data_IF_855887993416
#
_entry.id   IF_855887993416
#
_cell.length_a   1.000
_cell.length_b   1.000
_cell.length_c   1.000
_cell.angle_alpha   90.00
_cell.angle_beta   90.00
_cell.angle_gamma   90.00
#
_symmetry.space_group_name_H-M   'P 1'
#
loop_
_entity.id
_entity.type
_entity.pdbx_description
1 polymer ?
#
# COMPACT_ATOMS: atom_id res chain seq x y z
N UNK A 1 6.57 23.42 22.29
CA UNK A 1 7.07 21.98 23.32
C UNK A 1 6.68 20.59 22.12
N UNK A 2 5.28 21.01 21.77
CA UNK A 2 4.76 20.07 21.08
C UNK A 2 5.63 19.47 19.54
N UNK A 3 5.63 20.56 19.18
CA UNK A 3 6.43 20.88 17.63
C UNK A 3 7.97 19.85 18.08
N UNK A 4 8.38 20.04 18.88
CA UNK A 4 9.90 19.47 19.10
C UNK A 4 9.42 18.24 19.42
N UNK A 5 8.23 17.66 20.02
CA UNK A 5 7.85 16.52 20.20
C UNK A 5 8.00 15.48 19.07
N UNK A 6 7.07 16.10 18.45
CA UNK A 6 6.67 15.47 16.62
C UNK A 6 7.84 15.30 16.14
N UNK A 7 8.95 16.39 15.75
CA UNK A 7 10.01 15.94 15.62
C UNK A 7 10.87 14.85 16.16
N UNK A 8 11.23 14.71 16.96
CA UNK A 8 11.65 13.55 17.85
C UNK A 8 11.36 12.36 17.58
N UNK A 9 10.23 12.34 17.13
CA UNK A 9 8.98 11.02 17.43
C UNK A 9 9.47 10.72 15.89
N UNK A 10 9.29 11.34 15.26
CA UNK A 10 9.78 11.31 13.73
C UNK A 10 11.03 10.63 13.47
N UNK A 11 12.12 11.50 14.59
CA UNK A 11 13.53 11.50 13.59
C UNK A 11 13.81 10.16 14.37
N UNK A 12 13.44 9.36 15.44
CA UNK A 12 13.53 7.97 16.00
C UNK A 12 12.81 7.12 15.33
N UNK A 13 11.65 7.41 14.53
CA UNK A 13 10.78 6.57 13.80
C UNK A 13 11.95 6.40 12.69
N UNK A 14 12.32 7.49 11.48
CA UNK A 14 13.31 7.44 10.71
C UNK A 14 14.64 6.34 10.59
N UNK A 15 15.35 6.90 11.47
CA UNK A 15 16.31 6.57 11.86
C UNK A 15 16.39 4.73 12.25
N UNK A 16 15.25 4.55 13.02
CA UNK A 16 14.78 3.08 13.00
C UNK A 16 14.34 2.55 11.68
N UNK A 17 13.55 2.99 10.77
CA UNK A 17 13.50 2.16 9.65
C UNK A 17 14.93 2.55 8.99
N UNK A 18 15.39 3.16 8.57
CA UNK A 18 16.92 3.43 7.93
C UNK A 18 17.96 2.08 8.07
N UNK A 19 18.30 2.06 9.74
CA UNK A 19 18.71 1.25 10.46
C UNK A 19 18.42 -0.69 10.47
N UNK A 20 16.81 -0.61 10.21
CA UNK A 20 16.33 -1.99 9.98
C UNK A 20 16.71 -2.09 8.12
N UNK A 21 16.20 -1.38 7.83
CA UNK A 21 16.45 -1.37 6.07
C UNK A 21 17.88 -1.83 5.39
N UNK A 22 18.74 -1.33 6.23
CA UNK A 22 20.41 -1.18 6.06
C UNK A 22 20.59 -2.79 6.29
N UNK A 23 20.55 -3.29 7.52
CA UNK A 23 20.19 -4.61 7.86
C UNK A 23 19.59 -5.97 7.04
N UNK A 24 18.81 -5.31 6.69
CA UNK A 24 17.56 -6.65 5.62
C UNK A 24 18.60 -6.29 4.36
N UNK A 25 19.15 -4.88 4.11
CA UNK A 25 19.93 -4.91 2.71
C UNK A 25 21.31 -5.73 2.77
N UNK A 26 21.50 -5.79 3.97
CA UNK A 26 22.61 -6.33 4.29
C UNK A 26 22.75 -7.84 4.21
N UNK A 27 21.92 -8.58 4.98
CA UNK A 27 21.29 -10.20 4.98
C UNK A 27 21.00 -10.90 3.70
N UNK A 28 20.13 -9.70 2.85
CA UNK A 28 20.08 -10.51 1.66
C UNK A 28 20.91 -9.98 0.68
N UNK A 29 22.36 -9.60 0.79
CA UNK A 29 23.47 -9.52 0.40
C UNK A 29 23.86 -10.69 0.59
N UNK A 30 24.19 -11.39 1.84
CA UNK A 30 24.73 -12.82 1.98
C UNK A 30 24.01 -14.09 1.58
N UNK A 31 22.69 -13.79 1.92
CA UNK A 31 21.50 -14.73 1.15
C UNK A 31 21.81 -15.24 -0.31
N UNK A 32 23.05 -15.01 -0.97
CA UNK A 32 22.75 -14.99 -2.52
C UNK A 32 22.30 -16.32 -2.64
N UNK A 33 22.51 -17.32 -2.07
CA UNK A 33 22.50 -18.77 -2.47
C UNK A 33 20.91 -19.31 -2.58
N UNK A 34 19.93 -18.34 -1.27
CA UNK A 34 18.36 -18.77 -1.14
C UNK A 34 17.72 -18.66 -2.75
N UNK A 35 16.21 -19.46 -2.26
CA UNK A 35 15.63 -19.32 -3.66
C UNK A 35 14.94 -17.96 -3.73
N UNK A 36 15.00 -17.76 -5.47
CA UNK A 36 14.43 -16.33 -5.41
C UNK A 36 13.91 -16.28 -6.93
N UNK A 37 12.89 -15.21 -6.84
CA UNK A 37 12.06 -15.20 -8.41
C UNK A 37 11.97 -14.09 -7.82
N UNK A 38 12.46 -13.46 -9.24
CA UNK A 38 11.78 -11.61 -9.65
C UNK A 38 11.03 -11.47 -10.66
N UNK A 39 10.09 -10.83 -10.99
CA UNK A 39 9.39 -10.46 -12.05
C UNK A 39 10.42 -9.56 -13.32
N UNK A 40 10.42 -9.83 -14.39
CA UNK A 40 11.10 -9.26 -15.94
C UNK A 40 12.45 -9.34 -15.48
N UNK A 41 13.29 -9.90 -14.17
CA UNK A 41 14.55 -10.34 -14.49
C UNK A 41 14.70 -11.94 -14.39
N UNK A 42 15.57 -12.37 -15.32
CA UNK A 42 16.18 -13.81 -15.37
C UNK A 42 17.50 -13.54 -14.93
N UNK A 43 18.72 -12.80 -14.70
CA UNK A 43 19.65 -12.68 -14.71
C UNK A 43 19.58 -12.68 -12.84
N UNK A 44 20.44 -13.78 -12.40
CA UNK A 44 19.97 -13.88 -10.84
C UNK A 44 21.07 -13.07 -10.13
N UNK A 45 21.88 -12.43 -10.49
CA UNK A 45 22.77 -11.13 -10.05
C UNK A 45 21.92 -10.26 -10.07
N UNK A 46 21.16 -9.57 -11.25
CA UNK A 46 20.65 -8.44 -11.47
C UNK A 46 19.58 -8.81 -10.67
N UNK A 47 18.66 -9.98 -10.37
CA UNK A 47 17.36 -10.14 -9.34
C UNK A 47 17.74 -10.01 -7.90
N UNK A 48 18.89 -9.92 -7.41
CA UNK A 48 19.34 -9.78 -6.34
C UNK A 48 19.72 -8.15 -6.04
N UNK A 49 20.52 -7.63 -6.75
CA UNK A 49 20.13 -6.03 -6.74
C UNK A 49 18.98 -5.51 -7.02
N UNK A 50 18.41 -5.89 -8.08
CA UNK A 50 16.70 -5.49 -8.24
C UNK A 50 15.81 -4.93 -6.44
N UNK A 51 15.92 -6.72 -6.25
CA UNK A 51 15.20 -7.05 -5.00
C UNK A 51 15.84 -5.97 -3.85
N UNK A 52 17.19 -5.93 -3.55
CA UNK A 52 18.00 -4.96 -2.51
C UNK A 52 17.27 -3.46 -3.26
N UNK A 53 17.52 -2.99 -4.03
CA UNK A 53 17.09 -1.79 -4.47
C UNK A 53 15.51 -1.33 -4.18
N UNK A 54 14.63 -2.69 -4.16
CA UNK A 54 13.11 -1.86 -4.33
C UNK A 54 12.84 -2.48 -2.53
N UNK A 55 13.74 -2.59 -1.99
CA UNK A 55 13.14 -3.20 -0.01
C UNK A 55 14.08 -1.81 0.28
N UNK A 56 14.71 -1.31 0.00
CA UNK A 56 15.58 0.06 0.65
C UNK A 56 14.73 1.30 -0.09
N UNK A 57 14.15 1.42 -1.13
CA UNK A 57 13.35 2.65 -2.01
C UNK A 57 12.44 3.15 -1.35
N UNK A 58 12.93 4.04 -0.05
CA UNK A 58 12.08 5.17 0.32
C UNK A 58 11.61 6.08 0.12
N UNK A 59 12.89 6.96 -1.53
CA UNK A 59 12.67 8.29 -1.74
C UNK A 59 12.00 8.17 -2.88
N UNK A 60 11.49 9.43 -3.85
CA UNK A 60 11.77 9.50 -5.15
C UNK A 60 13.04 9.40 -5.88
N UNK A 61 12.59 8.80 -7.15
CA UNK A 61 13.83 8.61 -8.06
C UNK A 61 13.74 9.83 -8.91
N UNK A 62 14.89 10.19 -9.52
CA UNK A 62 14.92 11.83 -10.21
C UNK A 62 13.92 10.95 -11.46
N UNK A 63 12.73 11.80 -12.09
CA UNK A 63 11.98 11.46 -12.91
C UNK A 63 10.43 10.56 -12.90
N UNK A 64 10.93 10.48 -11.77
CA UNK A 64 9.66 9.37 -10.98
C UNK A 64 8.44 9.92 -10.85
N UNK A 65 7.09 9.66 -11.37
CA UNK A 65 5.47 10.30 -11.69
C UNK A 65 5.21 10.28 -9.92
N UNK A 66 4.71 11.35 -9.96
CA UNK A 66 4.48 11.68 -8.50
C UNK A 66 3.67 10.96 -7.61
N UNK A 67 3.00 9.91 -8.39
CA UNK A 67 1.75 9.26 -7.84
C UNK A 67 2.37 8.05 -8.43
N UNK A 68 2.97 7.33 -9.08
CA UNK A 68 3.27 6.26 -9.45
C UNK A 68 4.54 5.66 -7.96
N UNK A 69 4.17 4.26 -7.67
CA UNK A 69 5.19 3.65 -6.35
C UNK A 69 5.66 2.57 -7.85
N UNK A 70 7.31 2.47 -7.76
CA UNK A 70 7.83 1.02 -8.15
C UNK A 70 7.62 -0.06 -7.75
N UNK A 71 7.28 -1.05 -8.54
CA UNK A 71 6.73 -2.57 -7.79
C UNK A 71 7.98 -3.36 -8.28
N UNK A 72 7.41 -4.59 -7.76
CA UNK A 72 8.68 -5.95 -7.70
C UNK A 72 7.77 -6.67 -7.10
N UNK A 73 6.96 -7.36 -8.08
CA UNK A 73 6.52 -8.83 -8.06
C UNK A 73 7.77 -9.75 -7.55
N UNK A 74 7.94 -10.25 -6.81
CA UNK A 74 9.23 -11.21 -6.06
C UNK A 74 8.60 -12.69 -5.36
N UNK A 75 8.87 -13.48 -4.87
CA UNK A 75 9.24 -14.39 -4.04
C UNK A 75 10.30 -14.87 -3.46
N UNK A 76 10.39 -14.26 -2.56
CA UNK A 76 12.16 -14.77 -1.56
C UNK A 76 12.33 -15.90 -0.78
N UNK A 77 12.87 -16.89 -0.88
CA UNK A 77 12.78 -17.50 0.33
C UNK A 77 14.01 -17.22 1.29
N UNK A 78 13.73 -16.50 2.33
CA UNK A 78 14.87 -15.95 3.39
C UNK A 78 15.13 -16.95 4.94
N UNK A 79 15.99 -17.03 5.39
CA UNK A 79 16.14 -17.46 6.58
C UNK A 79 15.81 -17.05 7.62
N UNK A 80 15.55 -17.73 8.81
CA UNK A 80 14.33 -17.39 9.84
C UNK A 80 14.75 -16.03 10.31
N UNK A 81 16.70 -15.78 10.38
CA UNK A 81 16.81 -14.53 11.05
C UNK A 81 16.32 -13.14 10.42
N UNK A 82 17.01 -13.74 8.53
CA UNK A 82 16.20 -12.63 7.90
C UNK A 82 14.79 -12.20 8.10
N UNK A 83 14.26 -13.26 7.70
CA UNK A 83 12.70 -13.23 7.94
C UNK A 83 11.94 -12.34 9.21
N UNK A 84 12.64 -12.32 10.59
CA UNK A 84 12.59 -11.79 11.85
C UNK A 84 13.15 -10.61 11.40
N UNK A 85 13.96 -10.02 10.12
CA UNK A 85 14.38 -8.10 10.71
C UNK A 85 12.92 -7.99 9.14
N UNK A 86 12.64 -8.72 8.29
CA UNK A 86 11.12 -8.06 7.61
C UNK A 86 10.28 -7.81 8.56
N UNK A 87 9.74 -8.37 9.12
CA UNK A 87 9.05 -8.09 10.63
C UNK A 87 9.24 -6.60 11.33
N UNK A 88 10.38 -6.52 11.61
CA UNK A 88 11.09 -5.43 12.54
C UNK A 88 10.95 -4.44 11.22
N UNK A 89 11.15 -4.37 10.17
CA UNK A 89 10.90 -3.32 8.82
C UNK A 89 9.81 -3.46 8.66
N UNK A 90 8.86 -3.91 8.72
CA UNK A 90 7.06 -4.03 8.90
C UNK A 90 6.57 -3.16 10.23
N UNK A 91 7.05 -2.95 11.52
CA UNK A 91 6.44 -2.45 12.08
C UNK A 91 7.47 -1.18 11.80
N UNK A 92 8.75 -1.07 12.05
CA UNK A 92 9.00 0.71 11.82
C UNK A 92 8.57 1.21 10.80
N UNK A 93 7.92 0.69 9.40
CA UNK A 93 6.80 1.51 8.64
C UNK A 93 5.97 1.43 9.10
N UNK A 94 5.11 0.73 9.73
CA UNK A 94 3.97 1.22 10.62
C UNK A 94 3.93 2.49 11.71
N UNK A 95 5.29 2.21 12.28
CA UNK A 95 5.35 3.54 13.52
C UNK A 95 6.02 5.08 12.72
N UNK A 96 6.61 4.71 11.50
CA UNK A 96 7.00 5.88 10.42
C UNK A 96 5.52 6.44 9.73
N UNK A 97 4.76 5.65 9.27
CA UNK A 97 2.99 5.57 9.20
C UNK A 97 2.59 6.79 10.29
N UNK A 98 2.90 6.53 11.46
CA UNK A 98 2.13 7.24 12.68
C UNK A 98 2.65 8.25 12.75
N UNK A 99 3.89 8.41 12.97
CA UNK A 99 4.39 9.46 13.20
C UNK A 99 4.76 10.61 12.26
N UNK A 100 4.37 10.24 10.76
CA UNK A 100 4.03 11.10 9.75
C UNK A 100 2.59 11.35 9.84
N UNK A 101 1.38 10.73 9.86
CA UNK A 101 0.22 10.98 9.67
C UNK A 101 -0.45 11.75 11.94
N UNK A 102 0.73 11.77 12.24
CA UNK A 102 0.72 12.75 13.64
C UNK A 102 0.81 14.29 13.49
N UNK A 103 1.67 14.69 12.09
CA UNK A 103 2.24 15.84 11.88
C UNK A 103 1.24 16.17 10.55
N UNK A 104 0.68 15.48 9.74
CA UNK A 104 -0.60 16.02 8.93
C UNK A 104 -1.25 17.22 9.29
N UNK A 105 -1.48 18.27 8.52
CA UNK A 105 -2.13 19.54 8.66
C UNK A 105 -1.49 20.99 9.26
N UNK A 106 -0.28 20.23 9.91
CA UNK A 106 0.44 21.22 11.37
C UNK A 106 1.52 21.80 10.14
N UNK A 107 1.25 23.05 10.16
CA UNK A 107 2.27 24.12 9.60
C UNK A 107 2.53 25.39 10.86
N UNK A 108 4.03 25.73 10.11
CA UNK A 108 4.45 26.62 11.39
C UNK A 108 5.57 27.42 10.43
N UNK A 109 5.18 28.61 10.98
CA UNK A 109 5.90 29.88 10.51
C UNK A 109 7.62 29.30 10.21
N UNK A 110 8.35 29.86 9.15
CA UNK A 110 9.42 29.98 8.91
C UNK A 110 9.85 31.19 8.08
N UNK A 111 11.00 31.61 8.46
CA UNK A 111 11.35 32.98 7.28
C UNK A 111 11.80 32.79 6.36
N UNK A 112 11.47 32.88 5.43
CA UNK A 112 11.98 32.75 4.10
C UNK A 112 13.27 33.27 3.88
N UNK A 113 14.65 33.01 3.71
CA UNK A 113 15.86 33.20 3.81
C UNK A 113 15.97 34.20 2.41
N UNK A 114 15.10 33.95 1.47
CA UNK A 114 15.21 35.16 0.33
C UNK A 114 14.48 36.70 0.82
N UNK A 115 13.66 36.11 1.31
CA UNK A 115 12.27 37.57 1.38
C UNK A 115 12.23 38.37 2.56
N UNK A 116 12.61 37.15 3.27
CA UNK A 116 12.99 37.87 5.13
C UNK A 116 11.46 37.77 5.10
N UNK A 117 10.22 36.95 4.48
CA UNK A 117 8.80 37.05 5.16
C UNK A 117 8.56 35.92 5.83
N UNK A 118 7.67 35.81 6.44
CA UNK A 118 7.31 34.65 7.43
C UNK A 118 6.38 33.95 6.65
N UNK A 119 6.68 32.68 5.89
CA UNK A 119 5.69 32.34 5.31
C UNK A 119 5.19 30.62 5.92
N UNK A 120 3.77 30.29 6.05
CA UNK A 120 3.78 29.01 6.92
C UNK A 120 3.80 27.43 5.78
N UNK A 121 4.67 27.22 6.47
CA UNK A 121 5.34 26.01 5.64
C UNK A 121 4.82 24.33 6.40
N UNK A 122 4.26 23.18 5.90
CA UNK A 122 3.85 22.27 6.58
C UNK A 122 5.24 21.99 7.31
N UNK A 123 5.54 21.01 8.57
CA UNK A 123 5.87 20.87 9.38
C UNK A 123 6.79 19.53 9.06
N UNK A 124 5.76 18.93 8.32
CA UNK A 124 6.17 17.49 7.94
C UNK A 124 7.71 17.33 6.86
N UNK A 125 7.33 18.86 6.31
CA UNK A 125 8.57 18.60 5.23
C UNK A 125 9.66 19.44 5.81
N UNK A 126 9.79 20.35 6.86
CA UNK A 126 10.86 21.23 7.13
C UNK A 126 11.73 19.94 8.40
N UNK A 127 11.01 18.63 9.15
CA UNK A 127 11.38 18.09 9.85
C UNK A 127 12.09 17.23 8.62
N UNK A 128 11.20 16.47 7.68
CA UNK A 128 11.86 15.28 7.19
C UNK A 128 13.30 15.89 6.05
N UNK A 129 13.49 17.45 5.93
CA UNK A 129 14.38 17.84 4.79
C UNK A 129 15.68 18.12 6.23
N UNK A 130 15.24 18.31 7.60
CA UNK A 130 16.63 18.34 8.32
C UNK A 130 17.09 17.24 8.85
N UNK A 131 16.18 15.81 8.50
CA UNK A 131 16.69 14.50 8.25
C UNK A 131 17.17 14.19 7.17
N UNK A 132 17.04 14.85 6.57
CA UNK A 132 17.81 14.56 5.13
C UNK A 132 16.95 14.13 4.07
N UNK A 133 15.38 13.80 4.38
CA UNK A 133 14.40 13.09 3.50
C UNK A 133 13.66 13.73 3.15
N UNK A 134 14.28 14.92 2.21
CA UNK A 134 12.99 15.97 1.83
C UNK A 134 12.59 15.32 0.71
N UNK A 135 12.70 14.20 0.05
CA UNK A 135 12.39 13.42 -1.05
C UNK A 135 11.88 12.36 -0.60
N UNK A 136 10.95 12.26 0.45
CA UNK A 136 11.00 10.76 1.17
C UNK A 136 9.40 10.21 0.54
N UNK A 137 9.27 9.28 -0.29
CA UNK A 137 8.31 9.05 -1.28
C UNK A 137 7.14 8.09 -0.06
N UNK A 138 6.55 8.96 0.65
CA UNK A 138 5.51 8.29 1.78
C UNK A 138 5.17 7.40 1.44
N UNK A 139 4.57 6.69 0.05
CA UNK A 139 3.54 5.40 0.23
C UNK A 139 4.48 4.57 0.13
N UNK A 140 5.79 4.67 -0.39
CA UNK A 140 6.83 3.28 -0.63
C UNK A 140 8.00 3.25 0.57
N UNK A 141 7.83 4.28 1.70
CA UNK A 141 8.49 4.56 3.14
C UNK A 141 7.28 3.52 3.87
N UNK A 142 6.13 4.30 3.82
CA UNK A 142 5.00 3.34 4.54
C UNK A 142 4.24 1.62 4.34
N UNK A 143 4.56 1.32 2.68
CA UNK A 143 4.08 0.06 2.53
C UNK A 143 4.79 -1.01 3.06
N UNK A 144 3.68 -1.74 3.36
CA UNK A 144 4.48 -3.42 4.05
C UNK A 144 4.90 -4.49 2.58
N UNK A 145 5.95 -4.82 3.49
CA UNK A 145 6.34 -6.48 2.92
C UNK A 145 5.64 -7.80 2.67
N UNK A 146 5.80 -8.08 2.21
CA UNK A 146 4.67 -9.29 2.22
C UNK A 146 5.52 -10.22 2.99
N UNK A 147 4.85 -10.65 3.94
CA UNK A 147 5.32 -12.46 4.86
C UNK A 147 4.23 -13.42 4.86
N UNK A 148 4.71 -14.55 4.32
CA UNK A 148 4.59 -15.52 4.51
C UNK A 148 5.41 -16.57 5.70
N UNK A 149 4.56 -17.01 7.03
CA UNK A 149 4.85 -17.55 7.85
C UNK A 149 5.07 -19.19 7.61
N UNK A 150 5.11 -20.01 6.58
CA UNK A 150 5.23 -21.05 6.54
C UNK A 150 5.63 -21.16 4.94
N UNK A 151 6.78 -22.27 4.38
CA UNK A 151 6.95 -22.60 2.98
C UNK A 151 5.39 -22.59 2.55
N UNK A 152 5.36 -21.98 1.22
CA UNK A 152 4.22 -22.29 0.70
C UNK A 152 4.45 -23.47 -0.39
N UNK A 153 3.32 -24.49 -0.78
CA UNK A 153 3.64 -25.27 -1.88
C UNK A 153 3.66 -24.74 -3.12
N UNK A 154 2.81 -23.94 -3.29
CA UNK A 154 3.02 -22.88 -4.71
C UNK A 154 1.89 -21.25 -4.27
N UNK A 155 2.62 -20.95 -5.59
CA UNK A 155 2.28 -19.79 -5.61
C UNK A 155 2.19 -18.89 -6.66
N UNK A 156 1.19 -18.72 -7.30
CA UNK A 156 0.69 -17.79 -8.91
C UNK A 156 0.36 -16.50 -9.17
N UNK A 157 1.69 -16.01 -9.43
CA UNK A 157 1.13 -14.07 -10.00
C UNK A 157 0.12 -14.21 -10.81
N UNK A 158 -0.81 -13.10 -10.31
CA UNK A 158 -1.55 -12.87 -11.42
C UNK A 158 -2.20 -11.37 -11.36
N UNK A 159 -2.79 -11.23 -12.82
CA UNK A 159 -3.09 -9.20 -12.59
C UNK A 159 -4.88 -9.35 -11.88
N UNK A 160 -4.46 -8.35 -11.09
CA UNK A 160 -6.62 -8.26 -10.79
C UNK A 160 -6.87 -7.05 -10.64
N UNK A 161 -7.65 -6.75 -11.50
CA UNK A 161 -8.45 -5.90 -11.69
C UNK A 161 -9.96 -5.39 -11.08
N UNK A 162 -9.72 -5.21 -9.60
CA UNK A 162 -10.57 -5.18 -8.48
C UNK A 162 -10.67 -3.77 -8.30
N UNK A 163 -12.30 -3.42 -8.16
CA UNK A 163 -12.38 -2.00 -7.31
C UNK A 163 -12.27 -2.20 -6.20
N UNK A 164 -11.58 -0.88 -5.58
CA UNK A 164 -11.38 -0.54 -4.02
C UNK A 164 -12.68 -0.60 -3.77
N UNK A 165 -13.71 -1.30 -2.85
CA UNK A 165 -14.98 -0.99 -2.07
C UNK A 165 -15.23 -0.99 -0.80
N UNK A 166 -15.38 0.34 0.07
CA UNK A 166 -15.20 0.90 1.27
C UNK A 166 -17.03 0.74 1.59
N UNK A 167 -16.90 0.48 2.92
CA UNK A 167 -18.57 0.39 3.55
C UNK A 167 -18.64 1.57 4.35
N UNK A 168 -19.34 2.49 4.03
CA UNK A 168 -19.72 3.54 5.15
C UNK A 168 -20.95 3.75 5.48
N UNK A 169 -21.28 4.47 6.53
CA UNK A 169 -22.55 4.78 7.15
C UNK A 169 -23.01 5.91 6.55
N UNK A 170 -24.17 6.54 7.05
CA UNK A 170 -24.68 7.63 6.34
C UNK A 170 -24.47 9.01 7.27
N UNK A 171 -23.92 8.59 8.04
CA UNK A 171 -23.28 9.55 9.19
C UNK A 171 -21.60 10.08 8.36
N UNK A 172 -21.06 9.42 7.83
CA UNK A 172 -20.06 9.08 6.95
C UNK A 172 -19.93 9.97 6.10
N UNK A 173 -21.45 9.71 5.61
CA UNK A 173 -21.40 9.83 3.41
C UNK A 173 -21.74 11.54 3.48
N UNK A 174 -22.22 12.07 4.92
CA UNK A 174 -23.18 13.18 4.81
C UNK A 174 -21.69 14.10 5.07
N UNK A 175 -21.01 13.72 5.92
CA UNK A 175 -19.60 14.42 6.28
C UNK A 175 -18.64 14.34 5.02
N UNK A 176 -18.47 13.23 4.34
CA UNK A 176 -18.15 13.49 3.51
C UNK A 176 -18.03 14.64 2.16
N UNK A 177 -19.55 14.89 1.57
CA UNK A 177 -20.30 15.46 0.63
C UNK A 177 -20.19 16.93 1.36
N UNK A 178 -20.56 17.60 2.44
CA UNK A 178 -20.42 18.70 3.79
C UNK A 178 -18.79 19.23 3.52
N UNK A 179 -17.70 18.42 3.52
CA UNK A 179 -16.36 18.65 3.37
C UNK A 179 -16.07 18.49 1.76
N UNK A 180 -16.64 18.73 1.35
CA UNK A 180 -16.44 18.85 -0.94
C UNK A 180 -17.52 20.37 -0.44
N UNK A 181 -18.25 19.99 -0.25
CA UNK A 181 -18.76 21.52 -0.46
C UNK A 181 -18.01 22.70 0.41
N UNK A 182 -17.31 22.50 1.64
CA UNK A 182 -16.98 23.62 2.06
C UNK A 182 -15.87 23.73 1.17
N UNK A 183 -14.75 22.92 1.16
CA UNK A 183 -13.81 23.00 -0.38
C UNK A 183 -13.81 23.63 -1.93
N UNK A 184 -14.97 23.48 -1.78
CA UNK A 184 -15.88 23.75 -3.55
C UNK A 184 -15.21 22.91 -4.17
N UNK A 185 -14.65 21.67 -3.93
CA UNK A 185 -14.49 20.49 -4.48
C UNK A 185 -15.70 19.53 -4.75
N UNK A 186 -15.77 20.09 -6.12
CA UNK A 186 -17.01 19.52 -7.29
C UNK A 186 -17.61 20.33 -7.55
N UNK A 187 -19.17 20.06 -8.56
CA UNK A 187 -19.75 20.77 -8.40
C UNK A 187 -21.42 21.13 -7.33
N UNK A 188 -21.64 21.51 -6.72
CA UNK A 188 -22.46 22.04 -5.22
C UNK A 188 -23.95 21.51 -5.80
N UNK A 189 -24.18 22.32 -7.04
CA UNK A 189 -25.88 21.27 -7.36
C UNK A 189 -25.98 19.71 -6.98
N UNK A 190 -24.70 19.22 -7.67
CA UNK A 190 -24.82 17.83 -7.97
C UNK A 190 -24.54 16.97 -6.06
N UNK A 191 -24.01 18.37 -5.10
CA UNK A 191 -23.38 17.75 -3.97
C UNK A 191 -24.89 17.88 -3.27
N UNK A 192 -25.38 19.11 -3.30
CA UNK A 192 -27.00 19.36 -2.40
C UNK A 192 -27.70 18.18 -2.92
N UNK A 193 -27.89 18.14 -4.24
CA UNK A 193 -29.05 16.95 -4.83
C UNK A 193 -28.46 15.23 -3.99
N UNK A 194 -27.33 15.28 -3.90
CA UNK A 194 -26.66 13.94 -3.48
C UNK A 194 -27.08 14.00 -1.77
N UNK A 195 -26.90 14.96 -0.55
CA UNK A 195 -27.05 15.28 0.06
C UNK A 195 -28.57 15.13 0.29
N UNK A 196 -29.49 15.25 -0.38
CA UNK A 196 -30.85 15.64 -0.51
C UNK A 196 -31.55 13.98 -0.50
N UNK A 197 -31.22 13.25 -1.66
CA UNK A 197 -30.94 11.87 -1.40
C UNK A 197 -30.87 10.91 -0.36
N UNK A 198 -29.74 11.62 0.37
CA UNK A 198 -28.98 10.83 1.45
C UNK A 198 -30.08 10.94 2.74
N UNK A 199 -30.83 12.11 3.34
CA UNK A 199 -31.52 12.56 3.63
C UNK A 199 -33.00 11.63 3.78
N UNK A 200 -33.08 10.83 2.49
CA UNK A 200 -34.04 10.36 2.83
C UNK A 200 -33.75 8.36 3.11
N UNK A 201 -33.00 8.19 3.48
CA UNK A 201 -31.92 6.79 3.91
C UNK A 201 -31.97 6.48 4.51
N UNK A 202 -32.41 5.24 5.31
CA UNK A 202 -32.47 4.92 6.89
C UNK A 202 -31.27 5.43 7.45
N UNK A 203 -31.34 5.30 8.32
CA UNK A 203 -29.73 5.69 9.24
C UNK A 203 -29.34 5.19 9.75
N UNK A 204 -29.73 3.84 9.39
CA UNK A 204 -28.50 2.51 9.44
C UNK A 204 -28.31 2.10 8.37
N UNK A 205 -28.97 2.27 7.26
CA UNK A 205 -28.38 2.06 6.23
C UNK A 205 -26.42 2.22 5.92
N UNK A 206 -25.77 1.09 5.01
CA UNK A 206 -24.75 1.16 4.50
C UNK A 206 -24.69 1.44 3.41
N UNK A 207 -23.63 1.98 2.93
CA UNK A 207 -23.28 2.35 1.20
C UNK A 207 -22.55 1.95 1.14
N UNK A 208 -21.73 1.42 -0.35
CA UNK A 208 -20.60 1.27 -1.08
C UNK A 208 -19.92 2.07 -1.45
N UNK A 209 -18.72 2.51 -1.30
CA UNK A 209 -17.91 3.54 -1.94
C UNK A 209 -17.08 2.93 -3.15
N UNK A 210 -17.47 2.76 -4.15
CA UNK A 210 -16.79 1.82 -4.97
C UNK A 210 -15.85 2.94 -6.18
N UNK A 211 -14.88 2.56 -6.18
CA UNK A 211 -13.64 3.07 -6.71
C UNK A 211 -13.14 2.68 -7.82
N UNK A 212 -13.12 3.04 -8.98
CA UNK A 212 -12.30 2.20 -10.14
C UNK A 212 -11.30 1.17 -10.13
N UNK A 213 -11.25 0.40 -10.79
CA UNK A 213 -10.58 -0.91 -10.51
C UNK A 213 -8.85 -0.69 -10.86
N UNK A 214 -7.99 -0.90 -9.68
CA UNK A 214 -7.10 -0.23 -10.40
C UNK A 214 -6.03 -1.75 -10.26
N UNK A 215 -5.64 -1.77 -11.76
CA UNK A 215 -5.06 -3.01 -11.94
C UNK A 215 -3.34 -3.09 -11.41
N UNK A 216 -3.21 -4.49 -10.81
CA UNK A 216 -2.45 -4.39 -9.76
C UNK A 216 -1.57 -5.89 -9.85
N UNK A 217 -0.46 -6.33 -9.12
CA UNK A 217 -0.31 -7.94 -9.27
C UNK A 217 -0.70 -8.50 -8.26
N UNK A 218 -1.13 -9.95 -7.78
CA UNK A 218 -1.83 -10.50 -6.46
C UNK A 218 -0.78 -11.80 -6.38
N UNK A 219 -0.73 -12.70 -5.61
CA UNK A 219 -0.41 -13.61 -5.42
C UNK A 219 -1.01 -15.01 -4.80
N UNK A 220 -2.00 -15.44 -5.91
CA UNK A 220 -2.49 -16.62 -5.03
C UNK A 220 -1.56 -18.06 -4.41
N UNK A 221 -1.63 -18.05 -3.17
CA UNK A 221 -0.72 -18.91 -2.19
C UNK A 221 -1.84 -20.42 -1.85
N UNK A 222 -0.54 -21.65 -1.60
CA UNK A 222 -1.73 -22.68 -1.25
C UNK A 222 -0.23 -23.44 -0.30
N UNK A 223 -0.95 -24.19 0.53
CA UNK A 223 0.10 -24.59 1.31
C UNK A 223 -0.75 -26.02 1.43
N UNK A 224 -0.31 -27.04 1.38
CA UNK A 224 -0.50 -28.65 2.13
C UNK A 224 -0.69 -28.46 3.81
N UNK A 225 -1.61 -28.84 4.13
CA UNK A 225 -1.57 -29.12 5.62
C UNK A 225 -1.69 -30.53 6.42
N UNK A 226 -1.36 -31.38 7.11
CA UNK A 226 -0.96 -32.40 7.61
C UNK A 226 -1.87 -33.72 6.91
N UNK A 227 -3.51 -32.98 8.13
CA UNK A 227 -4.40 -33.24 6.93
C UNK A 227 -5.03 -33.45 5.89
N UNK A 228 -3.96 -33.44 5.64
CA UNK A 228 -4.45 -33.31 3.36
C UNK A 228 -5.22 -31.91 3.19
N UNK A 229 -5.65 -31.12 3.68
CA UNK A 229 -6.41 -29.73 3.34
C UNK A 229 -5.82 -28.81 2.68
N UNK A 230 -5.95 -28.68 1.61
CA UNK A 230 -5.21 -26.90 0.86
C UNK A 230 -5.87 -25.99 1.57
N UNK A 231 -4.85 -25.43 2.18
CA UNK A 231 -5.21 -24.22 3.02
C UNK A 231 -4.80 -23.06 1.69
N UNK A 232 -5.69 -22.12 1.19
CA UNK A 232 -5.54 -20.88 0.28
C UNK A 232 -5.75 -19.83 0.80
N UNK A 233 -4.88 -18.82 0.38
CA UNK A 233 -5.05 -17.01 0.24
C UNK A 233 -4.21 -16.59 -1.03
N UNK A 234 -4.98 -14.93 -1.20
CA UNK A 234 -4.83 -14.36 -1.91
C UNK A 234 -3.96 -13.04 -1.15
N UNK A 235 -2.60 -12.33 -1.63
CA UNK A 235 -1.83 -11.47 -1.27
C UNK A 235 -1.64 -10.43 -1.96
N UNK A 236 -1.77 -9.33 -1.35
CA UNK A 236 -1.23 -8.44 -2.58
C UNK A 236 -0.11 -8.32 -3.52
N UNK A 237 0.91 -8.37 -4.27
CA UNK A 237 2.02 -8.79 -4.90
C UNK A 237 2.97 -7.83 -5.68
N UNK A 238 2.70 -6.35 -5.19
CA UNK A 238 3.19 -5.33 -5.84
C UNK A 238 4.49 -4.84 -5.55
N UNK A 239 4.83 -5.70 -4.18
CA UNK A 239 6.31 -5.94 -3.25
C UNK A 239 6.47 -7.34 -3.38
N UNK A 240 7.83 -7.71 -2.98
CA UNK A 240 8.42 -8.50 -2.81
C UNK A 240 7.46 -9.60 -1.77
N UNK A 241 7.31 -10.66 -1.57
CA UNK A 241 6.88 -11.70 -0.92
C UNK A 241 7.83 -12.84 -0.47
N UNK A 242 8.37 -12.52 0.96
CA UNK A 242 9.27 -13.31 1.67
C UNK A 242 8.38 -14.75 2.54
N UNK A 243 9.61 -15.55 2.39
CA UNK A 243 8.96 -16.72 3.05
C UNK A 243 10.32 -17.78 3.62
N UNK A 244 9.74 -18.49 4.52
CA UNK A 244 11.07 -18.98 5.48
C UNK A 244 11.87 -20.08 4.23
N UNK A 245 12.84 -20.37 3.93
CA UNK A 245 13.80 -21.12 3.44
C UNK A 245 15.17 -21.56 3.80
N UNK A 246 15.76 -22.43 3.37
CA UNK A 246 16.97 -22.60 3.23
C UNK A 246 17.98 -22.46 2.23
N UNK A 247 18.79 -22.53 1.84
CA UNK A 247 20.11 -21.68 0.90
C UNK A 247 19.69 -23.70 -0.28
N UNK A 248 19.12 -24.26 0.26
CA UNK A 248 19.39 -25.47 -0.39
C UNK A 248 18.23 -26.58 -1.09
N UNK A 249 17.20 -25.33 -0.50
CA UNK A 249 15.68 -25.53 -0.60
C UNK A 249 15.48 -24.69 -2.57
N UNK A 250 14.69 -25.31 -3.01
CA UNK A 250 13.82 -25.18 -4.00
C UNK A 250 12.86 -23.80 -4.15
N UNK A 251 12.63 -23.34 -5.12
CA UNK A 251 11.11 -22.60 -4.90
C UNK A 251 10.45 -23.54 -5.28
N UNK A 252 9.25 -22.79 -4.47
CA UNK A 252 8.03 -23.69 -4.59
C UNK A 252 7.08 -23.45 -6.42
N UNK A 253 6.20 -24.17 -6.32
CA UNK A 253 6.09 -24.65 -7.48
C UNK A 253 5.46 -23.26 -7.94
N UNK A 254 5.81 -22.03 -9.02
CA UNK A 254 5.63 -20.86 -8.81
C UNK A 254 5.01 -20.40 -10.82
N UNK A 255 3.72 -20.52 -10.71
CA UNK A 255 3.44 -20.05 -12.13
C UNK A 255 3.66 -17.67 -12.44
N UNK A 256 4.56 -17.43 -12.71
CA UNK A 256 5.16 -15.96 -13.06
C UNK A 256 3.67 -15.14 -13.48
N UNK A 257 4.31 -14.16 -12.93
CA UNK A 257 2.94 -13.19 -13.45
C UNK A 257 3.38 -12.63 -15.27
N UNK A 258 1.88 -12.91 -15.51
CA UNK A 258 2.18 -12.65 -17.24
C UNK A 258 2.82 -11.07 -17.52
N UNK A 259 3.52 -10.65 -18.56
CA UNK A 259 3.96 -9.88 -19.14
C UNK A 259 2.61 -8.58 -18.83
N UNK A 260 1.84 -9.07 -19.70
CA UNK A 260 0.52 -8.00 -19.51
C UNK A 260 -0.52 -8.41 -18.81
N UNK A 261 -1.45 -7.21 -18.35
CA UNK A 261 -2.54 -7.31 -17.67
C UNK A 261 -3.61 -8.44 -19.04
N UNK A 262 -4.55 -8.76 -18.25
CA UNK A 262 -5.87 -9.35 -19.56
C UNK A 262 -6.82 -7.95 -20.05
N UNK A 263 -7.26 -8.18 -20.98
CA UNK A 263 -7.92 -7.40 -21.40
C UNK A 263 -9.28 -6.95 -20.70
N UNK A 264 -9.94 -5.90 -20.66
CA UNK A 264 -11.11 -5.36 -20.19
C UNK A 264 -12.34 -6.45 -21.34
N UNK A 265 -12.81 -7.03 -20.30
CA UNK A 265 -13.94 -7.38 -20.28
C UNK A 265 -14.24 -9.33 -20.56
N UNK A 266 -13.17 -10.10 -20.28
CA UNK A 266 -12.77 -11.32 -20.22
C UNK A 266 -13.33 -12.22 -19.16
N UNK A 267 -13.35 -11.56 -18.45
CA UNK A 267 -13.99 -12.20 -16.94
C UNK A 267 -15.44 -12.11 -16.53
N UNK A 268 -16.44 -13.19 -16.67
CA UNK A 268 -17.69 -13.25 -16.53
C UNK A 268 -17.80 -12.46 -15.17
N UNK A 269 -18.78 -11.83 -15.11
CA UNK A 269 -19.64 -10.89 -13.93
C UNK A 269 -19.63 -12.29 -13.09
N UNK A 270 -19.66 -12.30 -11.91
CA UNK A 270 -19.48 -12.90 -11.08
C UNK A 270 -21.27 -12.79 -10.34
N UNK A 271 -21.88 -14.29 -10.75
CA UNK A 271 -23.42 -14.13 -10.74
C UNK A 271 -23.99 -13.48 -8.91
N UNK A 272 -23.19 -13.09 -8.23
CA UNK A 272 -22.77 -12.93 -6.30
C UNK A 272 -22.79 -11.34 -6.58
N UNK A 273 -23.47 -10.71 -7.36
CA UNK A 273 -23.61 -8.98 -7.12
C UNK A 273 -23.95 -8.62 -6.02
N UNK A 274 -23.48 -8.09 -4.66
CA UNK A 274 -23.69 -7.85 -3.82
C UNK A 274 -24.43 -5.95 -3.85
N UNK A 275 -23.67 -5.37 -5.15
CA UNK A 275 -23.70 -3.99 -4.72
C UNK A 275 -24.37 -2.99 -6.00
N UNK A 276 -25.50 -2.30 -5.93
CA UNK A 276 -25.98 -1.70 -7.45
C UNK A 276 -24.87 -1.30 -8.01
N UNK A 277 -25.10 -1.62 -9.91
CA UNK A 277 -24.08 -1.06 -10.65
C UNK A 277 -24.24 0.36 -10.88
N UNK A 278 -25.10 1.06 -10.56
CA UNK A 278 -25.24 2.69 -10.62
C UNK A 278 -25.04 3.20 -9.13
N UNK A 279 -24.37 4.27 -8.92
CA UNK A 279 -23.71 5.06 -7.71
C UNK A 279 -25.20 5.84 -7.42
N UNK A 280 -26.14 5.34 -6.30
CA UNK A 280 -27.41 6.28 -5.78
C UNK A 280 -26.72 7.54 -5.33
N UNK A 281 -25.37 7.98 -4.84
CA UNK A 281 -24.40 9.37 -4.54
C UNK A 281 -23.87 9.22 -5.38
N UNK A 282 -23.82 10.31 -6.72
CA UNK A 282 -22.88 10.42 -7.94
C UNK A 282 -21.22 11.27 -7.25
N UNK A 283 -21.35 12.11 -6.40
CA UNK A 283 -20.47 12.65 -5.73
C UNK A 283 -19.10 11.83 -5.19
N UNK A 284 -19.93 10.86 -4.47
CA UNK A 284 -18.62 10.08 -3.73
C UNK A 284 -18.62 8.47 -4.28
N UNK A 285 -19.47 8.22 -5.70
CA UNK A 285 -19.75 7.13 -6.05
C UNK A 285 -20.13 6.08 -5.13
N UNK A 286 -21.06 6.54 -4.09
CA UNK A 286 -21.61 5.45 -3.14
C UNK A 286 -23.16 4.90 -3.81
N UNK A 287 -22.96 3.46 -3.82
CA UNK A 287 -23.65 2.62 -3.95
C UNK A 287 -24.67 2.08 -3.13
N UNK A 288 -25.94 1.44 -3.01
CA UNK A 288 -26.26 0.96 -2.50
C UNK A 288 -26.16 -0.70 -2.40
N UNK A 289 -25.79 -1.36 -1.14
CA UNK A 289 -25.99 -2.81 -1.01
C UNK A 289 -27.54 -3.47 -1.74
N UNK A 290 -27.40 -4.12 -2.82
CA UNK A 290 -28.57 -5.34 -2.78
C UNK A 290 -28.73 -6.20 -1.77
N UNK A 291 -30.40 -5.98 -1.16
CA UNK A 291 -30.76 -6.67 0.21
C UNK A 291 -30.92 -8.69 -0.75
N UNK A 292 -29.81 -9.03 -0.31
CA UNK A 292 -30.59 -10.81 -0.64
C UNK A 292 -31.70 -10.57 -0.14
N UNK A 293 -32.51 -10.90 -0.86
CA UNK A 293 -33.87 -11.41 -0.56
C UNK A 293 -34.20 -13.10 -0.33
#
# INVERSE_FOLDING_TARGET
MIHSQLRAVLATAMNRLESHLRILDQSLREEEGYPLWVWHEKDPNKSRIQLRQIVTAIDYQDGQDPVSTRICPALVGVSATTLKTVHHVNETKVALQQALKNMDGIKIEEQDQETGISVLRPLIKIALASLGHARLHRRQATRKLVILEQIPESVSFVWSRLPKIESIDITEARHRLEARLEKAQGNSLLIEEDLRRLGQCDPNERLAIVNPPHIHPRANIAWSTEEGITRRAQKRAVLPIFYPASRYDNLPRLRPLPEEPPPTGLRLRRNDATIETTPFLLTIRGHRYISSS
#
